data_IF_932636057998
#
_entry.id   IF_932636057998
#
_cell.length_a   1.000
_cell.length_b   1.000
_cell.length_c   1.000
_cell.angle_alpha   90.00
_cell.angle_beta   90.00
_cell.angle_gamma   90.00
#
_symmetry.space_group_name_H-M   'P 1'
#
loop_
_entity.id
_entity.type
_entity.pdbx_description
1 polymer ?
#
# COMPACT_ATOMS: atom_id res chain seq x y z
N UNK A 1 -11.42 -18.41 30.60
CA UNK A 1 -10.89 -18.64 29.50
C UNK A 1 -9.62 -17.75 28.99
N UNK A 2 -8.76 -18.15 29.63
CA UNK A 2 -7.37 -17.52 29.00
C UNK A 2 -7.19 -17.33 27.66
N UNK A 3 -7.26 -16.05 27.62
CA UNK A 3 -6.00 -15.31 26.60
C UNK A 3 -4.69 -15.04 26.95
N UNK A 4 -4.13 -16.37 26.56
CA UNK A 4 -2.85 -16.17 26.13
C UNK A 4 -2.46 -15.23 24.96
N UNK A 5 -1.99 -14.40 24.95
CA UNK A 5 -1.59 -13.70 23.82
C UNK A 5 -1.14 -14.09 23.35
N UNK A 6 -0.40 -15.39 22.80
CA UNK A 6 0.79 -15.84 21.72
C UNK A 6 1.41 -14.56 21.16
N UNK A 7 2.95 -14.12 22.18
CA UNK A 7 4.06 -13.43 21.73
C UNK A 7 4.37 -13.36 20.50
N UNK A 8 4.07 -12.21 20.04
CA UNK A 8 4.29 -12.18 18.43
C UNK A 8 5.75 -12.23 17.89
N UNK A 9 5.60 -13.41 16.90
CA UNK A 9 7.20 -13.15 16.18
C UNK A 9 7.66 -11.98 16.01
N UNK A 10 8.62 -11.52 16.33
CA UNK A 10 9.17 -10.74 15.55
C UNK A 10 8.99 -10.43 13.80
N UNK A 11 8.35 -9.53 14.05
CA UNK A 11 7.61 -8.66 12.20
C UNK A 11 9.01 -8.29 11.95
N UNK A 12 9.45 -8.61 10.17
CA UNK A 12 10.23 -8.10 9.95
C UNK A 12 9.61 -6.93 8.34
N UNK A 13 10.01 -5.86 8.43
CA UNK A 13 9.93 -5.26 7.14
C UNK A 13 10.96 -5.11 6.08
N UNK A 14 10.42 -6.06 5.17
CA UNK A 14 11.19 -5.85 3.69
C UNK A 14 11.13 -4.84 2.68
N UNK A 15 12.26 -4.53 1.94
CA UNK A 15 11.67 -3.34 0.82
C UNK A 15 10.48 -4.35 -0.31
N UNK A 16 10.07 -3.14 -1.21
CA UNK A 16 9.21 -3.51 -1.93
C UNK A 16 10.08 -4.22 -2.98
N UNK A 17 9.62 -4.91 -3.65
CA UNK A 17 9.78 -5.97 -4.79
C UNK A 17 9.00 -5.50 -5.98
N UNK A 18 9.10 -6.02 -7.68
CA UNK A 18 8.63 -6.19 -8.49
C UNK A 18 7.03 -6.59 -8.60
N UNK A 19 5.99 -5.87 -8.90
CA UNK A 19 4.86 -6.45 -8.35
C UNK A 19 3.95 -6.15 -7.08
N UNK A 20 5.05 -5.76 -6.42
CA UNK A 20 4.22 -5.05 -4.83
C UNK A 20 3.19 -4.03 -4.99
N UNK A 21 3.84 -2.93 -5.41
CA UNK A 21 3.51 -1.86 -5.66
C UNK A 21 2.06 -1.98 -6.78
N UNK A 22 1.99 -2.89 -7.78
CA UNK A 22 0.76 -3.38 -8.72
C UNK A 22 0.19 -3.31 -7.58
N UNK A 23 0.00 -4.57 -6.51
CA UNK A 23 -0.83 -5.12 -6.22
C UNK A 23 -1.63 -4.23 -5.15
N UNK A 24 -0.53 -3.15 -4.18
CA UNK A 24 -1.47 -2.41 -3.59
C UNK A 24 -2.34 -1.59 -4.06
N UNK A 25 -2.03 -1.01 -5.92
CA UNK A 25 -2.84 0.21 -6.13
C UNK A 25 -4.03 -1.01 -6.53
N UNK A 26 -4.10 -2.20 -7.33
CA UNK A 26 -5.11 -3.07 -7.26
C UNK A 26 -5.90 -3.03 -5.88
N UNK A 27 -5.37 -3.31 -4.69
CA UNK A 27 -6.24 -3.46 -3.78
C UNK A 27 -6.68 -2.37 -3.24
N UNK A 28 -6.22 -1.13 -3.35
CA UNK A 28 -7.15 0.03 -3.46
C UNK A 28 -8.50 0.57 -4.15
N UNK A 29 -7.95 0.24 -5.89
CA UNK A 29 -9.05 0.57 -6.55
C UNK A 29 -10.52 -0.78 -6.29
N UNK A 30 -10.03 -1.58 -6.07
CA UNK A 30 -11.34 -2.66 -6.02
C UNK A 30 -11.64 -2.43 -4.75
N UNK A 31 -11.11 -2.01 -3.67
CA UNK A 31 -11.56 -2.15 -2.17
C UNK A 31 -12.31 -0.81 -2.31
N UNK A 32 -11.81 0.50 -2.93
CA UNK A 32 -12.47 1.35 -2.66
C UNK A 32 -13.76 1.77 -3.65
N UNK A 33 -13.73 1.34 -4.56
CA UNK A 33 -14.54 1.05 -5.43
C UNK A 33 -15.92 0.53 -4.83
N UNK A 34 -15.55 -0.52 -4.78
CA UNK A 34 -16.25 -1.72 -3.32
C UNK A 34 -17.25 -0.59 -2.29
N UNK A 35 -16.52 -0.19 -1.60
CA UNK A 35 -16.74 0.46 -0.39
C UNK A 35 -17.53 1.96 -0.67
N UNK A 36 -16.88 2.37 -1.46
CA UNK A 36 -17.01 4.20 -1.80
C UNK A 36 -17.68 4.35 -2.78
N UNK A 37 -17.79 3.74 -3.62
CA UNK A 37 -18.24 3.93 -5.33
C UNK A 37 -16.96 4.81 -5.73
N UNK A 38 -16.00 4.60 -5.83
CA UNK A 38 -14.91 5.62 -6.30
C UNK A 38 -14.73 4.70 -7.41
N UNK A 39 -14.05 5.47 -8.81
CA UNK A 39 -13.37 5.30 -9.91
C UNK A 39 -12.66 4.87 -10.27
N UNK A 40 -11.66 4.51 -11.45
CA UNK A 40 -10.78 4.54 -11.73
C UNK A 40 -9.73 5.64 -11.42
N UNK A 41 -10.12 6.92 -11.43
CA UNK A 41 -9.33 8.03 -11.27
C UNK A 41 -8.61 7.94 -9.93
N UNK A 42 -9.47 7.56 -8.92
CA UNK A 42 -9.02 6.93 -7.70
C UNK A 42 -7.58 5.77 -7.71
N UNK A 43 -8.11 5.26 -7.99
CA UNK A 43 -6.57 4.24 -8.20
C UNK A 43 -5.27 4.87 -9.45
N UNK A 44 -5.45 5.87 -9.92
CA UNK A 44 -4.80 6.74 -10.80
C UNK A 44 -3.80 7.47 -9.92
N UNK A 45 -4.79 7.84 -9.14
CA UNK A 45 -3.80 8.50 -7.54
C UNK A 45 -2.84 8.07 -6.79
N UNK A 46 -3.65 6.53 -6.45
CA UNK A 46 -3.01 5.84 -5.40
C UNK A 46 -1.53 5.15 -6.57
N UNK A 47 -1.45 5.05 -7.69
CA UNK A 47 -0.58 5.07 -8.44
C UNK A 47 0.38 5.51 -8.51
N UNK A 48 0.06 7.16 -8.67
CA UNK A 48 1.28 8.24 -8.71
C UNK A 48 1.92 8.53 -7.42
N UNK A 49 0.97 8.19 -6.38
CA UNK A 49 2.01 8.21 -4.84
C UNK A 49 2.52 7.12 -4.88
N UNK A 50 2.25 6.22 -5.08
CA UNK A 50 2.99 4.51 -5.40
C UNK A 50 4.10 4.80 -5.99
N UNK A 51 4.47 5.57 -7.00
CA UNK A 51 5.40 5.44 -7.99
C UNK A 51 6.28 6.39 -7.64
N UNK A 52 5.55 7.81 -6.81
CA UNK A 52 6.61 8.97 -6.13
C UNK A 52 7.62 8.05 -5.15
N UNK A 53 7.09 7.63 -4.27
CA UNK A 53 7.48 6.90 -3.25
C UNK A 53 8.31 5.25 -3.61
N UNK A 54 8.43 4.68 -4.53
CA UNK A 54 9.81 4.31 -5.19
C UNK A 54 10.51 4.71 -5.98
N UNK A 55 10.29 5.49 -6.98
CA UNK A 55 11.23 6.20 -8.02
C UNK A 55 12.53 6.89 -7.04
N UNK A 56 12.34 6.97 -6.00
CA UNK A 56 13.01 7.94 -4.94
C UNK A 56 13.07 9.91 -5.88
N UNK A 57 12.05 10.24 -5.81
CA UNK A 57 12.53 11.52 -5.41
C UNK A 57 11.64 12.20 -4.83
N UNK A 58 12.41 12.08 -3.38
CA UNK A 58 11.94 12.80 -1.98
C UNK A 58 13.58 13.61 -1.65
N UNK A 59 14.21 13.71 -2.80
CA UNK A 59 15.95 14.25 -2.02
C UNK A 59 16.24 15.96 -2.47
N UNK A 60 14.80 16.02 -3.24
CA UNK A 60 14.91 17.81 -3.69
C UNK A 60 13.62 18.91 -3.13
N UNK A 61 12.90 18.61 -1.61
CA UNK A 61 12.19 19.37 -1.41
C UNK A 61 12.10 19.71 -0.34
N UNK A 62 12.88 19.85 0.89
CA UNK A 62 13.31 20.83 1.87
C UNK A 62 14.58 21.82 1.57
#
# INVERSE_FOLDING_TARGET
MSDTAKAAAPITLRQPKPGDIGWVIHRHGVLYAREYGWDQRFEALVAQVCADLVGETWELKL
#
